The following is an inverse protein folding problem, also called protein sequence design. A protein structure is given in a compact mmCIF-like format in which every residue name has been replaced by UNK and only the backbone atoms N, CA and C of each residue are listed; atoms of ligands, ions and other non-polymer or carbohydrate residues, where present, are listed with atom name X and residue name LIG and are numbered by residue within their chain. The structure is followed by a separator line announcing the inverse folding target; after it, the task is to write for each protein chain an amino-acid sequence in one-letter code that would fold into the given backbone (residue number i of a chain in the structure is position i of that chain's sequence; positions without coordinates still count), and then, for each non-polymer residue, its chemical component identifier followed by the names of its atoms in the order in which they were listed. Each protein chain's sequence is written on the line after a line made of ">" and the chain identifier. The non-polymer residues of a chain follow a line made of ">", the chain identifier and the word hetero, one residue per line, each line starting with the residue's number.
data_IF_148060610536
#
_entry.id   IF_148060610536
#
_cell.length_a   1.000
_cell.length_b   1.000
_cell.length_c   1.000
_cell.angle_alpha   90.00
_cell.angle_beta   90.00
_cell.angle_gamma   90.00
#
_symmetry.space_group_name_H-M   'P 1'
#
loop_
_entity.id
_entity.type
_entity.pdbx_description
1 polymer ?
#
# COMPACT_ATOMS: atom_id res chain seq x y z
N UNK A 1 34.44 4.10 13.87
CA UNK A 1 34.34 5.91 14.55
C UNK A 1 33.03 5.02 15.55
N UNK A 2 32.33 6.82 16.22
CA UNK A 2 31.75 6.22 17.38
C UNK A 2 30.01 6.94 17.20
N UNK A 3 29.25 6.63 16.64
CA UNK A 3 27.77 6.94 16.41
C UNK A 3 27.68 7.91 16.92
N UNK A 4 27.33 8.42 18.45
CA UNK A 4 26.79 9.09 19.33
C UNK A 4 28.22 10.43 19.13
N UNK A 5 28.88 10.41 18.43
CA UNK A 5 29.64 11.51 17.52
C UNK A 5 28.75 12.04 16.24
N UNK A 6 28.64 10.66 15.38
CA UNK A 6 28.46 11.20 14.58
C UNK A 6 26.97 11.42 14.41
N UNK A 7 25.59 10.77 14.67
CA UNK A 7 24.53 11.51 15.15
C UNK A 7 24.54 12.24 16.15
N UNK A 8 23.53 13.33 15.68
CA UNK A 8 23.53 14.39 16.67
C UNK A 8 22.45 13.58 17.73
N UNK A 9 22.99 14.55 19.20
CA UNK A 9 22.25 14.06 20.19
C UNK A 9 20.49 14.66 20.14
N UNK A 10 19.73 13.09 19.96
CA UNK A 10 18.53 13.29 20.85
C UNK A 10 17.87 13.53 22.40
N UNK A 11 17.02 14.52 22.50
CA UNK A 11 16.41 14.62 23.68
C UNK A 11 15.31 13.66 23.71
N UNK A 12 15.56 12.89 25.18
CA UNK A 12 14.19 11.66 25.39
C UNK A 12 13.41 11.97 26.47
N UNK A 13 12.77 11.99 26.69
CA UNK A 13 11.57 11.94 27.68
C UNK A 13 11.89 10.98 28.43
N UNK A 14 11.62 11.22 30.10
CA UNK A 14 11.67 10.05 31.08
C UNK A 14 11.16 8.21 30.58
N UNK A 15 10.04 8.66 29.57
CA UNK A 15 9.33 7.51 29.24
C UNK A 15 9.80 7.31 27.34
N UNK A 16 11.22 7.32 27.53
CA UNK A 16 12.23 7.12 26.21
C UNK A 16 11.66 7.60 24.70
N UNK A 17 10.27 8.63 24.99
CA UNK A 17 9.84 9.30 23.94
C UNK A 17 10.46 10.35 23.22
N UNK A 18 10.62 10.24 22.02
CA UNK A 18 11.21 11.82 21.44
C UNK A 18 11.28 13.44 21.25
N UNK A 19 11.32 13.85 22.37
CA UNK A 19 11.08 15.66 21.86
C UNK A 19 11.52 16.08 20.36
N UNK A 20 10.24 16.30 20.24
CA UNK A 20 9.63 16.82 18.60
C UNK A 20 10.13 18.14 18.83
N UNK A 21 10.31 18.61 17.55
CA UNK A 21 10.70 20.33 17.48
C UNK A 21 8.95 20.82 16.94
N UNK A 22 8.99 22.37 17.15
CA UNK A 22 7.79 22.50 16.50
C UNK A 22 7.35 22.79 14.94
N UNK A 23 6.42 22.17 14.54
CA UNK A 23 6.07 21.50 13.39
C UNK A 23 6.53 20.55 13.11
N UNK A 24 7.16 19.68 13.52
CA UNK A 24 7.66 18.35 13.74
C UNK A 24 6.87 17.16 14.22
N UNK A 25 6.80 16.32 12.91
CA UNK A 25 5.12 15.70 13.52
C UNK A 25 5.64 14.27 13.13
N UNK A 26 5.50 12.42 13.63
CA UNK A 26 5.89 11.26 13.39
C UNK A 26 4.99 11.24 12.49
N UNK A 27 5.65 10.45 11.01
CA UNK A 27 4.92 10.30 9.47
C UNK A 27 5.12 8.77 10.01
N UNK A 28 6.90 7.57 10.06
CA UNK A 28 6.48 6.68 9.84
C UNK A 28 7.18 6.13 11.43
N UNK A 29 7.19 4.58 12.06
CA UNK A 29 7.83 3.78 13.06
C UNK A 29 8.14 2.84 12.47
N UNK A 30 9.37 2.12 12.83
CA UNK A 30 9.95 1.36 12.75
C UNK A 30 10.50 0.46 13.95
N UNK A 31 9.72 -0.67 13.90
CA UNK A 31 10.30 -1.04 15.43
C UNK A 31 11.58 -2.61 14.93
N UNK A 32 12.53 -2.95 16.11
CA UNK A 32 13.30 -3.77 15.82
C UNK A 32 14.52 -3.44 14.48
N UNK A 33 14.95 -2.28 14.41
CA UNK A 33 15.95 -2.05 13.20
C UNK A 33 16.87 -1.78 14.08
N UNK A 34 18.30 -2.15 12.70
CA UNK A 34 19.68 -1.97 13.31
C UNK A 34 19.92 -0.99 12.19
N UNK A 35 20.82 -0.11 12.47
CA UNK A 35 21.29 0.71 12.19
C UNK A 35 22.85 0.85 12.16
N UNK A 36 23.43 0.69 10.64
CA UNK A 36 25.29 -0.13 10.15
C UNK A 36 25.57 0.48 9.13
N UNK A 37 26.85 1.01 9.25
CA UNK A 37 27.43 1.79 8.47
C UNK A 37 29.12 1.18 8.33
N UNK A 38 29.88 1.51 7.26
CA UNK A 38 30.90 1.44 7.08
C UNK A 38 31.96 1.64 8.37
N UNK A 39 32.64 1.14 9.37
CA UNK A 39 33.71 1.55 10.00
C UNK A 39 32.95 2.26 11.38
N UNK A 40 31.89 1.59 11.57
CA UNK A 40 31.43 1.62 12.93
C UNK A 40 30.38 0.08 13.35
N UNK A 41 30.62 0.50 14.82
CA UNK A 41 29.80 -1.01 15.16
C UNK A 41 28.25 -0.50 15.27
N UNK A 42 27.93 -1.58 14.82
CA UNK A 42 26.02 -1.51 14.59
C UNK A 42 24.93 -2.01 15.26
N UNK A 43 24.45 -0.58 15.56
CA UNK A 43 23.49 -0.33 16.83
C UNK A 43 22.17 -1.21 16.17
N UNK A 44 22.13 -1.77 17.16
CA UNK A 44 20.98 -3.07 17.32
C UNK A 44 19.94 -3.08 17.93
N UNK A 45 19.04 -3.35 17.49
CA UNK A 45 17.73 -3.59 18.22
C UNK A 45 16.87 -2.71 18.29
N UNK A 46 16.89 -1.15 17.88
CA UNK A 46 16.76 0.36 18.40
C UNK A 46 15.60 -0.26 17.35
N UNK A 47 14.33 1.43 17.71
CA UNK A 47 13.34 2.44 17.13
C UNK A 47 13.86 3.01 16.01
N UNK A 48 13.43 3.20 15.04
CA UNK A 48 13.92 3.99 13.88
C UNK A 48 12.13 5.02 13.95
N UNK A 49 11.94 6.10 14.20
CA UNK A 49 11.01 7.26 13.77
C UNK A 49 11.78 8.04 12.69
N UNK A 50 10.47 8.08 11.64
CA UNK A 50 10.80 9.12 11.10
C UNK A 50 9.83 9.88 11.25
N UNK A 51 10.44 11.21 11.19
CA UNK A 51 9.38 12.59 11.20
C UNK A 51 9.67 13.38 9.76
N UNK A 52 8.75 14.18 9.87
CA UNK A 52 9.03 15.09 8.61
C UNK A 52 10.25 16.11 8.36
N UNK A 53 11.21 15.97 9.71
CA UNK A 53 12.48 16.67 9.56
C UNK A 53 14.01 15.70 9.76
N UNK A 54 13.37 14.77 10.26
CA UNK A 54 14.45 13.74 11.03
C UNK A 54 14.50 12.47 10.60
N UNK A 55 15.73 11.64 10.94
CA UNK A 55 15.35 10.40 10.90
C UNK A 55 15.81 10.29 12.63
N UNK A 56 15.06 9.88 13.59
CA UNK A 56 15.36 9.63 14.85
C UNK A 56 15.67 7.98 15.06
N UNK A 57 16.99 7.48 15.52
CA UNK A 57 17.16 6.18 16.22
C UNK A 57 16.96 6.59 17.84
N UNK A 58 16.68 5.46 18.10
CA UNK A 58 16.28 5.74 19.68
C UNK A 58 16.53 3.95 19.78
N UNK A 59 16.76 3.52 21.60
CA UNK A 59 17.11 2.56 22.11
C UNK A 59 16.44 2.64 23.47
N UNK A 60 15.24 1.93 23.41
CA UNK A 60 14.43 2.16 24.72
C UNK A 60 14.87 1.35 25.73
N UNK A 61 16.29 0.08 25.53
CA UNK A 61 16.68 -0.12 26.98
C UNK A 61 17.49 0.95 27.38
N UNK A 62 18.26 1.35 27.05
CA UNK A 62 19.16 2.39 27.86
C UNK A 62 18.82 4.16 27.36
N UNK A 63 17.48 4.24 27.58
CA UNK A 63 16.91 5.38 27.10
C UNK A 63 18.12 6.40 26.13
N UNK A 64 18.49 6.11 25.35
CA UNK A 64 19.39 6.66 24.41
C UNK A 64 19.15 7.02 23.46
N UNK A 65 19.28 8.31 22.52
CA UNK A 65 19.22 8.07 20.86
C UNK A 65 19.90 8.92 20.24
N UNK A 66 20.23 9.16 19.08
CA UNK A 66 20.10 9.99 18.31
C UNK A 66 19.72 10.12 16.69
N UNK A 67 20.17 11.38 16.15
CA UNK A 67 19.19 11.76 14.97
C UNK A 67 19.75 12.56 14.43
N UNK A 68 19.43 11.99 12.46
CA UNK A 68 19.85 12.25 11.19
C UNK A 68 18.84 13.30 10.61
N UNK A 69 19.11 14.69 10.32
CA UNK A 69 18.24 15.21 9.49
C UNK A 69 18.16 14.69 8.19
N UNK A 70 16.92 15.03 7.43
CA UNK A 70 16.63 14.29 6.48
C UNK A 70 17.64 15.47 5.32
N UNK A 71 17.62 16.55 5.43
CA UNK A 71 18.44 17.55 4.57
C UNK A 71 19.81 17.01 4.34
N UNK A 72 20.18 15.82 4.88
CA UNK A 72 21.76 15.64 4.80
C UNK A 72 21.39 14.33 3.80
N UNK A 73 20.32 13.54 3.74
CA UNK A 73 20.00 12.93 3.49
C UNK A 73 20.61 13.12 1.24
N UNK A 74 20.97 12.36 0.42
CA UNK A 74 21.57 12.77 -0.90
C UNK A 74 20.40 11.94 -1.24
N UNK A 75 20.29 10.41 -1.34
CA UNK A 75 19.65 9.57 -2.03
C UNK A 75 19.27 8.17 -0.67
N UNK A 76 18.22 7.18 -1.61
CA UNK A 76 17.95 6.03 -0.55
C UNK A 76 18.07 5.15 -1.97
N UNK A 77 18.65 4.26 -1.60
CA UNK A 77 18.52 2.95 -2.45
C UNK A 77 17.26 2.07 -2.51
N UNK A 78 16.87 1.59 -3.80
CA UNK A 78 15.64 0.55 -3.26
C UNK A 78 15.96 -0.95 -2.67
N UNK A 79 15.80 -1.49 -1.78
CA UNK A 79 15.96 -2.99 -1.51
C UNK A 79 16.04 -3.51 -2.64
N UNK A 80 17.66 -4.49 -2.33
CA UNK A 80 18.27 -5.07 -3.86
C UNK A 80 17.66 -6.09 -3.71
N UNK A 81 16.73 -6.88 -4.52
CA UNK A 81 15.86 -7.90 -5.09
C UNK A 81 17.11 -8.34 -5.50
N UNK A 82 17.40 -9.51 -4.82
CA UNK A 82 18.32 -10.98 -5.36
C UNK A 82 18.09 -11.88 -4.69
N UNK A 83 18.03 -12.80 -5.01
CA UNK A 83 17.93 -14.60 -4.87
C UNK A 83 18.78 -14.86 -3.84
N UNK A 84 19.59 -14.50 -3.72
CA UNK A 84 21.00 -14.73 -3.08
C UNK A 84 20.39 -14.10 -1.71
N UNK A 85 19.61 -13.03 -1.43
CA UNK A 85 19.39 -12.34 -0.32
C UNK A 85 18.05 -12.55 0.63
N UNK A 86 17.61 -13.70 -0.14
CA UNK A 86 16.12 -14.27 0.44
C UNK A 86 16.30 -14.21 2.14
N UNK A 87 17.84 -15.17 2.70
CA UNK A 87 17.60 -15.50 3.67
C UNK A 87 18.65 -14.29 4.74
N UNK A 88 19.08 -12.88 3.82
CA UNK A 88 19.86 -12.19 4.28
C UNK A 88 19.02 -10.80 5.06
N UNK A 89 19.23 -9.98 6.36
CA UNK A 89 18.17 -8.96 6.78
C UNK A 89 18.16 -7.98 5.53
N UNK A 90 16.76 -7.63 5.49
CA UNK A 90 16.26 -6.89 4.64
C UNK A 90 16.75 -5.58 4.69
N UNK A 91 17.54 -4.89 4.07
CA UNK A 91 18.30 -3.25 4.34
C UNK A 91 17.53 -2.07 3.00
N UNK A 92 17.67 -1.23 3.87
CA UNK A 92 17.79 0.40 2.87
C UNK A 92 18.86 1.01 3.13
N UNK A 93 19.17 1.69 1.57
CA UNK A 93 20.49 2.29 1.74
C UNK A 93 20.55 4.00 1.86
N UNK A 94 20.98 4.37 2.50
CA UNK A 94 20.78 5.82 2.47
C UNK A 94 22.53 6.76 2.13
N UNK A 95 22.54 6.95 1.25
CA UNK A 95 23.31 8.03 0.87
C UNK A 95 23.64 9.26 1.94
N UNK A 96 24.38 9.82 2.33
CA UNK A 96 24.65 10.89 3.42
C UNK A 96 25.25 11.98 2.75
N UNK A 97 25.43 12.94 3.20
CA UNK A 97 26.49 14.49 2.83
C UNK A 97 27.25 14.62 3.80
N UNK A 98 28.22 14.35 4.18
CA UNK A 98 29.45 14.77 4.78
C UNK A 98 29.93 16.11 4.74
N UNK A 99 29.92 16.94 5.72
CA UNK A 99 30.71 18.47 5.97
C UNK A 99 32.55 17.27 5.91
N UNK A 100 33.53 18.86 5.52
CA UNK A 100 34.65 18.44 5.49
C UNK A 100 35.83 17.63 7.16
N UNK A 101 34.33 17.98 7.87
CA UNK A 101 34.89 17.25 9.72
C UNK A 101 34.47 16.10 9.55
N UNK A 102 33.56 15.46 8.43
CA UNK A 102 32.90 14.11 8.62
C UNK A 102 32.05 13.99 9.24
N UNK A 103 31.11 14.66 9.64
CA UNK A 103 29.99 15.06 9.86
C UNK A 103 28.77 15.11 9.06
N UNK A 104 27.55 14.87 9.13
CA UNK A 104 26.16 15.15 8.47
C UNK A 104 25.93 16.32 8.52
N UNK A 105 25.58 17.12 7.38
CA UNK A 105 25.29 17.77 6.95
C UNK A 105 24.59 18.18 5.84
N UNK A 106 23.24 19.35 5.99
CA UNK A 106 22.63 19.51 5.09
C UNK A 106 23.10 19.72 3.34
N UNK A 107 22.99 19.10 2.22
CA UNK A 107 23.25 19.06 0.83
C UNK A 107 23.47 20.42 0.70
N UNK A 108 22.73 21.38 0.89
CA UNK A 108 23.15 22.65 0.10
C UNK A 108 24.00 23.59 1.00
N UNK A 109 24.76 22.84 2.11
CA UNK A 109 25.76 23.61 2.38
C UNK A 109 26.92 22.90 2.59
N UNK A 110 26.80 22.13 1.89
CA UNK A 110 28.57 20.82 1.46
C UNK A 110 29.80 22.01 0.38
N UNK A 111 30.44 21.96 1.02
CA UNK A 111 31.78 23.18 0.06
C UNK A 111 32.62 21.50 -0.67
N UNK A 112 32.21 20.37 -0.15
CA UNK A 112 33.14 19.42 -0.82
C UNK A 112 32.03 17.86 -0.64
N UNK A 113 32.03 17.29 -1.77
CA UNK A 113 31.29 15.98 -1.64
C UNK A 113 31.13 14.77 -1.47
N UNK A 114 32.24 15.01 0.05
CA UNK A 114 31.71 13.53 0.63
C UNK A 114 30.80 13.25 0.88
N UNK A 115 30.54 11.70 0.99
CA UNK A 115 29.29 11.19 1.50
C UNK A 115 29.68 9.73 1.78
N UNK A 116 28.90 9.40 2.28
CA UNK A 116 28.95 8.06 3.03
C UNK A 116 27.73 7.12 2.92
N UNK A 117 27.51 5.73 3.07
CA UNK A 117 26.55 5.00 2.87
C UNK A 117 26.45 4.49 4.34
N UNK A 118 24.94 4.48 4.85
CA UNK A 118 24.18 3.84 6.23
C UNK A 118 23.35 3.03 6.10
N UNK A 119 22.74 2.01 6.17
CA UNK A 119 22.68 0.60 6.15
C UNK A 119 21.55 0.71 7.15
N UNK A 120 20.05 0.63 7.34
CA UNK A 120 18.81 0.23 7.89
C UNK A 120 18.28 -1.31 7.67
N UNK A 121 18.75 -1.48 8.64
CA UNK A 121 18.69 -3.16 8.37
C UNK A 121 17.65 -3.82 9.22
N UNK A 122 16.40 -4.17 8.77
CA UNK A 122 15.08 -4.25 9.14
C UNK A 122 15.08 -5.70 9.97
N UNK A 123 15.28 -6.09 11.15
CA UNK A 123 15.16 -6.94 11.85
C UNK A 123 13.41 -8.23 12.35
N UNK A 124 13.11 -8.90 11.76
CA UNK A 124 11.82 -8.53 12.90
C UNK A 124 10.36 -7.78 12.66
N UNK A 125 11.26 -6.98 11.55
CA UNK A 125 9.92 -5.23 11.74
C UNK A 125 8.27 -5.59 11.08
N UNK A 126 8.03 -5.04 12.03
CA UNK A 126 6.10 -5.14 11.58
C UNK A 126 5.76 -4.41 10.59
N UNK A 127 7.44 -4.00 9.71
CA UNK A 127 6.89 -2.75 8.48
C UNK A 127 7.67 -3.81 7.70
N UNK A 128 7.26 -3.95 6.38
CA UNK A 128 8.19 -4.18 5.15
C UNK A 128 9.29 -3.60 4.71
N UNK A 129 9.73 -3.73 4.07
CA UNK A 129 11.27 -3.31 3.71
C UNK A 129 10.57 -1.59 2.00
N UNK A 130 9.83 -2.68 1.42
CA UNK A 130 9.18 -1.57 0.50
C UNK A 130 8.60 -0.73 0.72
N UNK A 131 7.33 -0.87 1.85
CA UNK A 131 6.52 -0.12 2.18
C UNK A 131 7.56 0.97 3.33
N UNK A 132 8.54 0.67 3.96
CA UNK A 132 9.45 1.81 4.87
C UNK A 132 10.65 2.50 3.55
N UNK A 133 10.71 2.09 2.46
CA UNK A 133 11.10 2.60 1.16
C UNK A 133 10.10 3.50 0.91
N UNK A 134 9.15 3.35 0.46
CA UNK A 134 8.50 4.12 -0.56
C UNK A 134 8.00 5.29 0.21
N UNK A 135 7.73 4.87 1.84
CA UNK A 135 7.29 6.35 2.58
C UNK A 135 8.68 6.90 2.41
N UNK A 136 10.07 6.39 2.55
CA UNK A 136 10.88 7.59 3.03
C UNK A 136 11.69 8.03 2.50
N UNK A 137 11.22 7.44 0.70
CA UNK A 137 11.42 8.46 -0.58
C UNK A 137 10.20 9.95 -0.79
N UNK A 138 8.75 9.13 -0.59
CA UNK A 138 8.06 10.24 -0.07
C UNK A 138 8.09 11.70 0.96
N UNK A 139 8.61 11.08 1.73
CA UNK A 139 9.25 11.94 2.89
C UNK A 139 10.08 13.10 2.43
N UNK A 140 11.46 12.38 1.53
CA UNK A 140 12.52 13.19 0.81
C UNK A 140 12.03 13.98 -0.27
N UNK A 141 10.75 13.71 -0.94
CA UNK A 141 10.35 14.35 -2.37
C UNK A 141 9.23 15.51 -1.92
N UNK A 142 8.52 15.28 -0.42
CA UNK A 142 7.81 16.42 -0.32
C UNK A 142 8.69 17.53 0.47
N UNK A 143 10.17 17.53 0.97
CA UNK A 143 11.24 18.58 1.47
C UNK A 143 10.46 19.61 2.52
N UNK A 144 9.96 19.08 3.40
CA UNK A 144 9.23 19.38 4.23
C UNK A 144 9.95 20.67 5.39
N UNK A 145 11.69 20.19 5.30
CA UNK A 145 12.35 21.08 5.87
C UNK A 145 12.57 22.31 5.07
N UNK A 146 12.46 22.33 4.16
CA UNK A 146 12.84 23.79 3.45
C UNK A 146 11.30 24.65 3.83
N UNK A 147 10.18 24.44 3.60
CA UNK A 147 9.60 25.24 3.73
C UNK A 147 9.40 26.32 4.97
N UNK A 148 10.12 26.22 6.38
CA UNK A 148 10.68 27.12 6.74
C UNK A 148 11.53 28.26 7.05
N UNK A 149 12.23 27.67 5.55
CA UNK A 149 13.31 28.75 5.36
C UNK A 149 13.13 30.07 4.51
N UNK A 150 11.99 30.36 3.70
CA UNK A 150 11.12 31.18 2.93
C UNK A 150 10.08 32.42 4.26
N UNK A 151 9.92 31.72 5.37
CA UNK A 151 8.75 32.46 6.06
C UNK A 151 9.40 33.08 7.10
N UNK A 152 10.37 33.21 7.37
CA UNK A 152 11.26 34.11 8.43
C UNK A 152 12.16 35.29 8.02
N UNK A 153 12.44 35.57 6.59
CA UNK A 153 12.74 37.07 5.77
C UNK A 153 12.07 37.85 6.04
N UNK A 154 10.52 37.65 5.99
CA UNK A 154 9.74 38.72 5.95
C UNK A 154 8.86 39.12 6.88
N UNK A 155 9.26 38.96 8.20
CA UNK A 155 8.77 40.03 9.57
C UNK A 155 9.58 40.20 10.18
N UNK A 156 11.24 41.12 9.60
CA UNK A 156 12.14 42.01 10.55
C UNK A 156 12.00 43.02 9.53
N UNK A 157 11.34 43.80 9.06
CA UNK A 157 11.38 44.96 8.91
C UNK A 157 10.40 45.86 10.04
N UNK A 158 11.12 46.69 10.59
CA UNK A 158 10.77 47.47 12.39
C UNK A 158 9.51 48.58 10.91
N UNK A 159 9.06 49.45 11.81
CA UNK A 159 8.10 50.68 11.59
C UNK A 159 9.21 51.77 10.65
N UNK A 160 8.38 52.56 10.13
CA UNK A 160 8.97 53.90 9.41
C UNK A 160 9.19 54.98 10.30
N UNK A 161 10.06 55.64 10.79
CA UNK A 161 10.07 56.93 11.46
C UNK A 161 10.81 58.15 10.42
N UNK A 162 9.24 59.09 10.08
CA UNK A 162 9.84 60.48 9.36
C UNK A 162 10.97 60.81 9.67
N UNK A 163 11.24 60.77 8.22
CA UNK A 163 11.82 62.49 7.88
C UNK A 163 12.22 62.75 6.05
N UNK A 164 11.98 63.60 5.98
CA UNK A 164 12.07 63.97 4.63
C UNK A 164 13.23 64.51 3.99
N UNK A 165 13.71 64.33 2.77
CA UNK A 165 14.49 65.55 1.41
C UNK A 165 14.55 64.95 0.19
N UNK A 166 14.21 65.51 -0.94
CA UNK A 166 14.87 65.66 -1.72
C UNK A 166 16.24 65.21 -2.49
N UNK A 167 16.66 64.62 -3.60
CA UNK A 167 17.24 64.95 -4.41
C UNK A 167 18.12 64.22 -5.32
N UNK A 168 17.70 63.93 -6.63
CA UNK A 168 18.61 63.47 -7.94
C UNK A 168 20.16 63.97 -8.04
N UNK A 169 20.83 63.92 -8.86
CA UNK A 169 20.74 63.40 -9.76
C UNK A 169 22.73 62.19 -9.93
N UNK A 170 23.27 61.44 -10.85
CA UNK A 170 22.83 60.71 -11.63
C UNK A 170 24.28 60.40 -12.68
N UNK A 171 23.87 59.29 -13.57
CA UNK A 171 24.81 58.63 -14.52
C UNK A 171 26.27 58.08 -13.82
N UNK A 172 26.51 56.74 -14.15
CA UNK A 172 27.08 56.09 -14.64
C UNK A 172 27.36 54.70 -15.08
N UNK A 173 27.61 54.56 -16.69
CA UNK A 173 27.51 52.83 -17.16
C UNK A 173 28.63 51.81 -16.78
N UNK A 174 28.55 50.91 -16.79
CA UNK A 174 29.33 49.91 -17.49
C UNK A 174 28.49 48.81 -17.79
N UNK A 175 28.70 48.41 -19.06
CA UNK A 175 28.38 47.47 -20.19
C UNK A 175 29.12 45.81 -19.51
N UNK A 176 28.20 44.78 -19.60
CA UNK A 176 28.87 43.89 -20.00
C UNK A 176 27.37 42.13 -19.92
N UNK A 177 27.76 41.71 -20.69
CA UNK A 177 26.35 41.18 -21.76
C UNK A 177 25.87 39.85 -21.12
N UNK A 178 24.89 39.79 -20.33
CA UNK A 178 23.57 38.70 -19.67
C UNK A 178 23.08 39.24 -20.14
N UNK A 179 22.49 37.65 -21.37
CA UNK A 179 21.70 37.45 -22.28
C UNK A 179 20.42 37.01 -20.89
N UNK A 180 19.87 38.16 -20.64
CA UNK A 180 18.67 37.80 -20.60
C UNK A 180 17.43 37.38 -21.45
N UNK A 181 17.20 35.77 -20.81
CA UNK A 181 16.15 34.91 -21.62
C UNK A 181 14.63 35.80 -21.03
N UNK A 182 14.18 35.96 -22.45
CA UNK A 182 12.94 36.95 -21.47
C UNK A 182 11.81 35.36 -20.86
N UNK A 183 11.76 35.98 -19.41
CA UNK A 183 10.86 35.37 -18.47
C UNK A 183 9.69 34.33 -19.38
N UNK A 184 9.90 33.35 -19.37
CA UNK A 184 8.19 32.55 -19.45
C UNK A 184 7.17 32.79 -18.15
N UNK A 185 7.63 33.99 -17.48
CA UNK A 185 6.51 33.65 -16.04
C UNK A 185 5.43 34.14 -16.85
N UNK A 186 4.51 33.75 -16.78
CA UNK A 186 2.66 34.19 -17.00
C UNK A 186 1.91 32.50 -17.27
N UNK A 187 0.69 32.10 -16.96
CA UNK A 187 0.13 31.18 -16.98
C UNK A 187 -0.09 30.18 -18.82
N UNK A 188 0.42 30.99 -19.80
CA UNK A 188 0.56 30.53 -21.10
C UNK A 188 2.19 29.82 -21.17
N UNK A 189 2.94 29.99 -20.00
CA UNK A 189 4.09 29.49 -20.16
C UNK A 189 4.08 28.16 -19.40
N UNK A 190 3.43 28.14 -18.11
CA UNK A 190 3.00 26.70 -17.60
C UNK A 190 2.49 25.71 -18.18
N UNK A 191 1.40 26.43 -18.88
CA UNK A 191 0.51 25.32 -19.90
C UNK A 191 1.21 24.95 -21.12
N UNK A 192 2.16 25.75 -21.33
CA UNK A 192 3.45 25.15 -22.50
C UNK A 192 4.08 23.94 -21.87
N UNK A 193 4.60 24.20 -20.95
CA UNK A 193 5.78 23.29 -20.31
C UNK A 193 4.58 21.95 -19.36
N UNK A 194 3.87 22.03 -19.38
CA UNK A 194 2.45 20.86 -19.17
C UNK A 194 2.47 20.08 -20.48
N UNK A 195 1.70 20.72 -21.17
CA UNK A 195 1.70 20.34 -22.77
C UNK A 195 3.02 19.51 -23.37
N UNK A 196 4.31 20.45 -23.24
CA UNK A 196 5.74 19.91 -23.92
C UNK A 196 6.24 18.27 -22.85
N UNK A 197 5.39 18.37 -21.85
CA UNK A 197 5.72 17.61 -20.80
C UNK A 197 4.33 15.91 -21.04
N UNK A 198 3.21 16.46 -21.59
CA UNK A 198 2.44 15.33 -21.96
C UNK A 198 3.01 15.15 -22.98
N UNK A 199 4.01 15.49 -23.96
CA UNK A 199 4.25 15.02 -25.57
C UNK A 199 5.68 14.14 -25.17
N UNK A 200 6.30 14.73 -24.04
CA UNK A 200 7.00 13.76 -24.01
C UNK A 200 7.09 12.28 -22.90
N UNK A 201 6.19 12.53 -22.00
CA UNK A 201 5.15 11.11 -21.35
C UNK A 201 4.74 10.47 -22.76
N UNK A 202 3.87 10.90 -23.33
CA UNK A 202 3.09 9.67 -24.80
C UNK A 202 4.45 9.16 -25.69
N UNK A 203 5.27 10.17 -25.82
CA UNK A 203 6.42 9.70 -26.87
C UNK A 203 7.35 8.64 -25.80
N UNK A 204 7.66 8.86 -24.56
CA UNK A 204 8.38 7.75 -23.67
C UNK A 204 7.18 6.16 -23.37
N UNK A 205 5.63 6.89 -23.40
CA UNK A 205 4.66 5.80 -23.60
C UNK A 205 4.97 4.57 -24.92
N UNK A 206 4.82 5.66 -25.50
CA UNK A 206 4.88 4.66 -27.02
C UNK A 206 5.92 4.25 -27.14
N UNK A 207 7.18 4.24 -26.76
CA UNK A 207 8.89 3.62 -26.40
C UNK A 207 8.52 2.66 -26.26
N UNK A 208 8.14 2.68 -24.64
CA UNK A 208 7.59 1.81 -23.94
C UNK A 208 6.70 0.46 -24.01
N UNK A 209 5.59 0.93 -25.25
CA UNK A 209 4.92 0.36 -26.28
C UNK A 209 5.66 -1.31 -27.09
N UNK A 210 6.66 -0.13 -28.08
CA UNK A 210 7.85 -0.71 -28.89
C UNK A 210 8.14 -1.33 -28.13
N UNK A 211 9.08 -1.53 -26.80
CA UNK A 211 9.77 -2.46 -26.15
C UNK A 211 8.92 -3.37 -25.59
N UNK A 212 7.52 -3.36 -24.52
CA UNK A 212 6.91 -4.15 -24.39
C UNK A 212 6.29 -5.41 -25.50
N UNK A 213 5.96 -4.90 -26.95
CA UNK A 213 5.59 -5.76 -27.89
C UNK A 213 7.21 -6.22 -28.29
N UNK A 214 7.95 -5.96 -28.47
CA UNK A 214 9.04 -6.87 -28.36
C UNK A 214 9.43 -7.74 -27.42
N UNK A 215 9.14 -7.33 -26.37
CA UNK A 215 9.52 -8.29 -24.96
C UNK A 215 8.15 -9.72 -25.40
N UNK A 216 6.93 -9.27 -26.06
CA UNK A 216 5.85 -9.57 -25.65
C UNK A 216 5.85 -11.11 -26.90
N UNK A 217 6.75 -10.44 -27.81
CA UNK A 217 6.95 -11.58 -29.52
C UNK A 217 7.85 -11.92 -28.47
N UNK A 218 9.09 -11.77 -27.96
CA UNK A 218 9.95 -13.07 -27.43
C UNK A 218 8.95 -13.99 -26.38
N UNK A 219 8.44 -13.59 -26.03
CA UNK A 219 7.18 -14.29 -24.98
C UNK A 219 6.78 -15.31 -25.45
N UNK A 220 6.12 -14.83 -27.01
CA UNK A 220 5.43 -16.01 -27.59
C UNK A 220 5.98 -16.71 -28.18
N UNK A 221 7.23 -16.53 -28.82
CA UNK A 221 8.17 -17.47 -29.32
C UNK A 221 8.72 -18.89 -28.05
N UNK A 222 9.21 -18.02 -27.36
CA UNK A 222 9.18 -18.88 -25.78
C UNK A 222 7.80 -19.95 -25.13
N UNK A 223 6.79 -19.48 -25.36
CA UNK A 223 5.27 -20.12 -25.25
C UNK A 223 5.07 -20.84 -26.12
N UNK A 224 5.05 -20.40 -27.56
CA UNK A 224 5.16 -21.89 -28.58
C UNK A 224 5.99 -23.14 -28.79
N UNK A 225 7.40 -22.94 -27.84
CA UNK A 225 8.39 -23.23 -27.98
C UNK A 225 7.43 -24.84 -26.69
N UNK A 226 7.48 -24.20 -25.71
CA UNK A 226 6.78 -25.05 -24.42
C UNK A 226 5.45 -25.78 -24.74
N UNK A 227 4.53 -24.90 -25.80
CA UNK A 227 3.31 -25.76 -26.20
C UNK A 227 3.91 -27.04 -26.99
N UNK A 228 5.10 -26.36 -27.96
CA UNK A 228 5.48 -28.54 -29.09
C UNK A 228 6.31 -28.81 -28.49
N UNK A 229 6.77 -28.34 -26.97
CA UNK A 229 7.67 -29.31 -26.50
C UNK A 229 6.35 -30.33 -25.59
N UNK A 230 5.37 -29.65 -24.95
CA UNK A 230 3.90 -30.37 -24.35
C UNK A 230 3.56 -31.16 -25.13
N UNK A 231 3.38 -30.55 -26.38
CA UNK A 231 2.89 -31.91 -27.67
C UNK A 231 3.38 -33.03 -27.85
N UNK A 232 4.89 -33.08 -27.70
CA UNK A 232 5.50 -34.20 -27.68
C UNK A 232 5.59 -35.63 -26.25
N UNK A 233 5.20 -34.28 -25.57
CA UNK A 233 5.59 -35.53 -24.01
C UNK A 233 3.95 -35.92 -24.05
N UNK A 234 2.80 -35.18 -24.43
CA UNK A 234 1.58 -35.85 -24.38
C UNK A 234 1.31 -36.85 -25.70
N UNK A 235 2.46 -36.96 -26.45
CA UNK A 235 2.01 -37.91 -27.64
C UNK A 235 3.11 -38.85 -27.67
N UNK A 236 4.03 -39.13 -26.84
CA UNK A 236 4.54 -39.94 -26.44
C UNK A 236 3.87 -41.28 -25.93
N UNK A 237 3.74 -42.36 -26.62
CA UNK A 237 3.45 -43.86 -25.65
C UNK A 237 3.35 -44.29 -25.30
N UNK A 238 3.22 -44.72 -24.19
CA UNK A 238 3.27 -46.04 -23.29
C UNK A 238 3.60 -47.28 -24.22
N UNK A 239 4.63 -47.11 -24.96
CA UNK A 239 5.18 -48.31 -25.63
C UNK A 239 6.83 -48.67 -25.32
N UNK A 240 6.98 -49.19 -24.02
CA UNK A 240 7.88 -50.30 -24.03
C UNK A 240 7.92 -50.45 -22.51
N UNK A 241 7.31 -51.17 -22.01
CA UNK A 241 7.61 -51.56 -20.32
C UNK A 241 8.59 -52.52 -20.72
N UNK A 242 9.83 -51.96 -19.72
CA UNK A 242 11.32 -52.89 -19.06
C UNK A 242 12.31 -51.91 -20.12
N UNK A 243 12.63 -50.73 -18.77
CA UNK A 243 13.99 -50.17 -18.23
C UNK A 243 14.02 -49.25 -17.53
N UNK A 244 14.57 -49.39 -16.42
CA UNK A 244 14.26 -48.15 -15.03
C UNK A 244 15.58 -47.41 -15.88
N UNK A 245 15.77 -46.19 -16.51
CA UNK A 245 16.82 -45.29 -16.02
C UNK A 245 15.42 -43.79 -15.39
N UNK A 246 16.00 -43.89 -14.05
CA UNK A 246 15.65 -42.96 -13.60
C UNK A 246 15.91 -41.37 -13.98
N UNK A 247 16.82 -40.86 -14.76
CA UNK A 247 17.13 -39.33 -15.05
C UNK A 247 16.06 -39.27 -15.59
N UNK A 248 14.74 -39.88 -16.64
CA UNK A 248 13.63 -39.00 -17.49
C UNK A 248 12.45 -38.99 -16.55
N UNK A 249 12.74 -39.27 -15.14
CA UNK A 249 11.52 -38.46 -14.42
C UNK A 249 12.01 -37.25 -13.62
N UNK A 250 13.49 -37.02 -13.23
CA UNK A 250 13.85 -36.01 -12.90
C UNK A 250 13.84 -35.09 -13.69
N UNK A 251 13.82 -35.47 -14.94
CA UNK A 251 13.80 -34.41 -16.17
C UNK A 251 12.71 -33.83 -16.19
N UNK A 252 10.94 -34.79 -15.94
CA UNK A 252 10.21 -33.81 -16.53
C UNK A 252 9.86 -33.70 -15.06
N UNK A 253 10.50 -33.52 -13.61
CA UNK A 253 10.15 -32.88 -12.27
C UNK A 253 10.53 -31.68 -12.17
N UNK A 254 11.63 -31.79 -12.73
CA UNK A 254 12.51 -30.23 -12.94
C UNK A 254 12.27 -29.53 -13.86
N UNK A 255 12.05 -29.88 -14.99
CA UNK A 255 11.35 -28.87 -16.19
C UNK A 255 9.63 -28.72 -15.82
N UNK A 256 8.62 -29.55 -14.72
CA UNK A 256 7.28 -28.86 -14.33
C UNK A 256 7.72 -27.60 -13.54
N UNK A 257 9.05 -28.35 -12.43
CA UNK A 257 10.13 -26.78 -11.63
C UNK A 257 9.55 -25.58 -12.34
N UNK A 258 11.10 -25.76 -13.53
CA UNK A 258 10.95 -24.78 -14.36
C UNK A 258 9.78 -23.91 -14.77
N UNK A 259 8.98 -24.63 -15.29
CA UNK A 259 7.82 -23.53 -15.49
C UNK A 259 7.25 -23.41 -14.95
N UNK A 260 6.70 -23.86 -13.40
CA UNK A 260 6.21 -23.03 -12.33
C UNK A 260 6.99 -21.68 -12.04
N UNK A 261 8.15 -22.00 -11.89
CA UNK A 261 9.26 -20.46 -11.90
C UNK A 261 8.79 -19.42 -12.92
N UNK A 262 8.38 -19.71 -14.19
CA UNK A 262 8.64 -18.88 -15.28
C UNK A 262 7.45 -18.28 -15.49
N UNK A 263 6.09 -18.44 -14.84
CA UNK A 263 5.52 -17.39 -14.57
C UNK A 263 4.08 -17.17 -15.38
N UNK A 264 4.69 -18.67 -16.42
CA UNK A 264 3.67 -19.16 -17.65
C UNK A 264 2.93 -19.58 -16.86
N UNK A 265 1.70 -18.97 -16.36
CA UNK A 265 0.51 -19.80 -15.65
C UNK A 265 -0.11 -21.21 -16.97
N UNK A 266 0.55 -22.33 -16.18
CA UNK A 266 0.12 -23.46 -17.47
C UNK A 266 -1.13 -23.81 -16.85
N UNK A 267 -1.63 -23.92 -18.66
CA UNK A 267 -3.47 -23.96 -18.35
C UNK A 267 -3.28 -25.65 -18.19
N UNK A 268 -2.86 -26.10 -17.62
CA UNK A 268 -2.94 -27.50 -17.33
C UNK A 268 -2.53 -28.31 -16.05
N UNK A 269 -1.94 -27.45 -15.17
CA UNK A 269 -2.51 -27.52 -13.80
C UNK A 269 -3.81 -27.05 -13.44
N UNK A 270 -4.40 -25.64 -14.61
CA UNK A 270 -5.84 -25.73 -13.93
C UNK A 270 -6.77 -26.67 -14.81
N UNK A 271 -6.60 -27.26 -16.03
CA UNK A 271 -7.44 -28.01 -16.37
C UNK A 271 -7.12 -29.86 -15.93
N UNK A 272 -6.36 -30.32 -15.88
CA UNK A 272 -6.00 -31.76 -15.97
C UNK A 272 -5.75 -32.08 -13.90
N UNK A 273 -6.20 -30.47 -13.20
CA UNK A 273 -5.78 -30.98 -11.53
C UNK A 273 -6.71 -29.76 -11.40
N UNK A 274 -7.53 -28.96 -12.22
CA UNK A 274 -8.48 -27.66 -11.69
C UNK A 274 -9.62 -28.06 -10.69
N UNK A 275 -10.24 -29.49 -11.14
CA UNK A 275 -11.32 -29.47 -9.95
C UNK A 275 -10.89 -29.90 -8.71
N UNK A 276 -9.74 -30.88 -8.95
CA UNK A 276 -8.93 -31.48 -7.32
C UNK A 276 -8.77 -29.85 -6.41
N UNK A 277 -7.81 -28.69 -7.54
CA UNK A 277 -7.47 -27.69 -6.42
C UNK A 277 -8.82 -26.95 -6.45
N UNK A 278 -9.77 -26.80 -7.06
CA UNK A 278 -10.69 -26.10 -6.27
C UNK A 278 -11.83 -26.56 -5.37
N UNK A 279 -11.69 -28.30 -5.31
CA UNK A 279 -11.96 -28.81 -4.06
C UNK A 279 -11.46 -28.82 -2.98
N UNK A 280 -10.00 -28.99 -3.17
CA UNK A 280 -9.43 -28.80 -1.41
C UNK A 280 -9.16 -27.22 -1.10
N UNK A 281 -9.19 -26.20 -2.52
CA UNK A 281 -9.38 -25.14 -1.42
C UNK A 281 -10.87 -24.82 -1.00
N UNK A 282 -12.06 -25.51 -1.44
CA UNK A 282 -13.38 -24.90 -0.87
C UNK A 282 -12.76 -25.84 0.19
N UNK A 283 -12.34 -26.88 0.90
CA UNK A 283 -11.92 -27.38 2.07
C UNK A 283 -11.63 -26.09 2.92
N UNK A 284 -10.23 -25.70 2.19
CA UNK A 284 -9.28 -25.03 3.13
C UNK A 284 -10.30 -23.41 3.57
N UNK A 285 -10.64 -22.91 2.55
CA UNK A 285 -11.76 -21.24 2.78
C UNK A 285 -12.29 -21.48 4.19
N UNK A 286 -13.33 -23.03 4.35
CA UNK A 286 -13.82 -23.54 5.46
C UNK A 286 -13.38 -22.92 6.54
N UNK A 287 -12.06 -22.96 6.79
CA UNK A 287 -11.52 -23.09 7.99
C UNK A 287 -10.59 -21.97 8.35
N UNK A 288 -10.69 -20.81 7.39
CA UNK A 288 -9.77 -19.42 7.22
C UNK A 288 -10.39 -18.26 8.22
N UNK A 289 -11.72 -18.34 8.71
CA UNK A 289 -12.67 -17.17 9.41
C UNK A 289 -12.01 -17.56 10.70
N UNK A 290 -10.86 -17.07 10.83
CA UNK A 290 -10.41 -16.46 12.14
C UNK A 290 -8.86 -15.64 12.41
N UNK A 291 -8.29 -15.80 11.73
CA UNK A 291 -6.71 -14.88 11.49
C UNK A 291 -5.53 -14.85 10.48
N UNK A 292 -5.93 -15.36 9.29
CA UNK A 292 -5.15 -15.37 8.46
C UNK A 292 -5.13 -15.16 6.83
N UNK A 293 -4.28 -13.81 6.65
CA UNK A 293 -4.55 -13.55 5.37
C UNK A 293 -4.10 -13.76 4.18
N UNK A 294 -5.07 -14.79 3.53
CA UNK A 294 -4.80 -15.68 2.31
C UNK A 294 -5.38 -14.86 1.31
N UNK A 295 -5.52 -13.18 1.13
CA UNK A 295 -5.91 -12.15 0.25
C UNK A 295 -4.93 -12.07 -0.60
N UNK A 296 -3.96 -12.21 -0.81
CA UNK A 296 -2.81 -11.82 -1.28
C UNK A 296 -2.69 -12.76 -2.67
N UNK A 297 -2.72 -14.00 -2.57
CA UNK A 297 -2.97 -15.32 -3.16
C UNK A 297 -3.41 -16.09 -3.97
N UNK A 298 -4.69 -15.56 -4.11
CA UNK A 298 -6.11 -16.20 -4.51
C UNK A 298 -6.72 -15.26 -5.47
N UNK A 299 -7.10 -15.81 -6.68
CA UNK A 299 -7.48 -14.68 -7.48
C UNK A 299 -9.81 -14.54 -7.68
N UNK A 300 -10.22 -13.37 -7.28
CA UNK A 300 -11.23 -14.02 -7.17
C UNK A 300 -12.04 -14.59 -8.34
N UNK A 301 -12.06 -15.44 -8.96
CA UNK A 301 -12.38 -15.99 -10.05
C UNK A 301 -12.04 -17.76 -9.48
N UNK A 302 -10.98 -17.72 -8.84
CA UNK A 302 -10.82 -19.26 -8.24
C UNK A 302 -11.39 -19.49 -6.57
N UNK A 303 -11.40 -18.37 -5.83
CA UNK A 303 -12.51 -17.78 -4.91
C UNK A 303 -13.89 -18.18 -5.30
N UNK A 304 -14.72 -17.65 -6.47
CA UNK A 304 -15.69 -18.24 -6.52
C UNK A 304 -15.88 -19.34 -7.27
N UNK A 305 -14.48 -20.17 -7.92
CA UNK A 305 -14.88 -21.28 -8.74
C UNK A 305 -15.02 -22.50 -7.35
N UNK A 306 -14.07 -21.95 -6.45
CA UNK A 306 -14.19 -23.20 -5.17
C UNK A 306 -15.61 -22.68 -4.14
N UNK A 307 -16.06 -21.45 -3.99
CA UNK A 307 -17.14 -21.54 -3.36
C UNK A 307 -18.72 -22.00 -4.00
N UNK A 308 -18.52 -22.18 -5.49
CA UNK A 308 -19.41 -23.01 -6.36
C UNK A 308 -19.59 -24.51 -5.99
N UNK A 309 -18.61 -24.75 -5.59
CA UNK A 309 -18.29 -26.74 -5.15
C UNK A 309 -18.83 -26.79 -3.91
N UNK A 310 -19.12 -25.67 -3.08
CA UNK A 310 -19.62 -25.69 -1.86
C UNK A 310 -21.44 -26.48 -2.01
N UNK A 311 -21.47 -26.51 -2.75
CA UNK A 311 -23.47 -26.86 -3.38
C UNK A 311 -23.01 -28.42 -3.23
N UNK A 312 -22.13 -29.07 -3.85
CA UNK A 312 -21.91 -30.38 -4.23
C UNK A 312 -21.07 -31.19 -2.90
N UNK A 313 -20.55 -30.37 -1.89
CA UNK A 313 -19.80 -30.40 -0.88
C UNK A 313 -20.68 -30.28 0.14
N UNK A 314 -21.27 -31.61 1.48
CA UNK A 314 -21.87 -30.95 2.81
C UNK A 314 -20.80 -30.06 3.45
N UNK A 315 -20.89 -28.35 3.34
CA UNK A 315 -19.94 -27.64 4.24
C UNK A 315 -21.18 -27.00 4.74
N UNK A 316 -20.90 -26.63 6.23
CA UNK A 316 -22.17 -25.33 7.02
C UNK A 316 -21.48 -24.35 6.70
N UNK A 317 -21.21 -23.59 5.17
CA UNK A 317 -21.40 -22.38 4.60
C UNK A 317 -22.17 -22.63 3.43
N UNK A 318 -22.56 -21.55 2.70
CA UNK A 318 -23.35 -21.51 1.65
C UNK A 318 -22.70 -20.27 0.93
N UNK A 319 -22.97 -19.79 -0.56
CA UNK A 319 -22.52 -19.07 -1.29
C UNK A 319 -24.19 -18.52 -1.42
N UNK A 320 -24.53 -17.44 -1.20
CA UNK A 320 -25.41 -16.69 -1.24
C UNK A 320 -25.50 -15.57 -2.20
N UNK A 321 -26.50 -14.94 -3.30
CA UNK A 321 -26.51 -13.95 -3.68
C UNK A 321 -27.51 -13.36 -3.81
N UNK A 322 -27.35 -11.82 -3.42
CA UNK A 322 -28.63 -10.97 -3.24
C UNK A 322 -29.27 -10.65 -4.72
N UNK A 323 -30.68 -9.70 -4.62
CA UNK A 323 -30.95 -9.26 -6.09
C UNK A 323 -30.42 -8.32 -6.99
N UNK A 324 -29.48 -7.25 -5.72
CA UNK A 324 -28.21 -6.82 -5.81
C UNK A 324 -27.22 -7.21 -7.25
N UNK A 325 -26.55 -8.46 -7.17
CA UNK A 325 -25.76 -9.25 -7.43
C UNK A 325 -24.75 -9.26 -6.48
N UNK A 326 -24.67 -8.86 -6.00
CA UNK A 326 -23.68 -8.84 -4.21
C UNK A 326 -24.04 -10.52 -4.13
N UNK A 327 -22.58 -10.91 -3.83
CA UNK A 327 -22.86 -12.35 -3.74
C UNK A 327 -21.71 -12.41 -1.80
N UNK A 328 -22.32 -13.20 -1.42
CA UNK A 328 -22.07 -13.02 0.29
C UNK A 328 -21.67 -15.21 0.76
N UNK A 329 -20.70 -15.02 1.68
CA UNK A 329 -20.32 -16.35 2.23
C UNK A 329 -21.31 -16.58 3.76
N UNK A 330 -22.29 -17.07 3.54
CA UNK A 330 -23.00 -17.54 5.34
C UNK A 330 -23.11 -18.38 5.76
N UNK A 331 -22.98 -18.54 7.07
CA UNK A 331 -23.55 -20.36 7.08
C UNK A 331 -24.72 -20.44 7.19
N UNK A 332 -24.75 -22.14 7.16
CA UNK A 332 -25.99 -22.86 7.12
C UNK A 332 -27.04 -22.45 8.25
N UNK A 333 -26.05 -22.20 9.18
CA UNK A 333 -27.12 -21.79 10.83
C UNK A 333 -27.64 -20.15 10.51
N UNK A 334 -27.36 -19.70 10.14
CA UNK A 334 -27.37 -18.33 10.32
C UNK A 334 -28.83 -18.03 8.72
N UNK A 335 -30.09 -18.27 8.92
CA UNK A 335 -31.13 -17.91 8.70
C UNK A 335 -31.64 -16.69 8.73
N UNK A 336 -32.17 -15.92 7.58
CA UNK A 336 -32.51 -14.79 7.05
C UNK A 336 -34.00 -14.48 8.07
N UNK A 337 -34.60 -15.52 8.71
CA UNK A 337 -35.73 -15.00 9.68
C UNK A 337 -34.97 -14.80 11.17
N UNK A 338 -33.96 -15.89 11.22
CA UNK A 338 -33.21 -14.93 12.61
C UNK A 338 -32.65 -13.87 12.49
N UNK A 339 -32.26 -13.25 11.24
CA UNK A 339 -31.61 -11.88 10.97
C UNK A 339 -32.66 -11.10 11.21
N UNK A 340 -33.62 -11.45 10.74
CA UNK A 340 -35.15 -10.31 10.33
C UNK A 340 -35.24 -10.21 12.48
N UNK A 341 -35.71 -10.81 12.63
CA UNK A 341 -36.01 -11.31 14.25
C UNK A 341 -35.45 -10.74 14.87
N UNK A 342 -33.77 -10.28 14.79
CA UNK A 342 -32.94 -9.19 15.57
C UNK A 342 -32.61 -7.90 15.43
N UNK A 343 -33.52 -7.94 13.45
CA UNK A 343 -33.99 -6.05 12.93
C UNK A 343 -35.09 -5.86 13.90
N UNK A 344 -35.93 -6.88 13.98
CA UNK A 344 -37.25 -6.62 14.64
C UNK A 344 -37.20 -5.99 15.94
N UNK A 345 -36.39 -6.71 16.64
CA UNK A 345 -35.88 -6.50 17.82
C UNK A 345 -34.99 -5.24 17.97
N UNK A 346 -34.19 -4.72 17.44
CA UNK A 346 -33.80 -3.34 17.32
C UNK A 346 -34.73 -2.18 17.26
N UNK A 347 -35.81 -2.39 16.42
CA UNK A 347 -36.50 -1.43 16.15
C UNK A 347 -37.72 -1.65 17.32
N UNK A 348 -37.92 -2.57 17.98
CA UNK A 348 -39.17 -2.38 18.92
C UNK A 348 -38.12 -2.26 20.59
N UNK A 349 -36.58 -2.52 20.91
CA UNK A 349 -35.62 -2.01 21.73
C UNK A 349 -35.63 -0.63 21.83
N UNK A 350 -35.91 0.42 20.94
CA UNK A 350 -36.02 1.87 21.10
C UNK A 350 -37.14 2.11 21.95
N UNK A 351 -36.99 2.67 23.30
CA UNK A 351 -37.59 2.93 24.05
C UNK A 351 -38.51 4.08 24.21
N UNK A 352 -38.49 4.78 23.16
CA UNK A 352 -39.61 6.08 22.33
C UNK A 352 -39.95 5.45 21.41
N UNK A 353 -40.97 6.11 21.29
CA UNK A 353 -41.60 5.71 19.44
C UNK A 353 -40.97 6.72 18.84
N UNK A 354 -39.47 6.61 18.38
CA UNK A 354 -39.14 7.49 17.57
C UNK A 354 -39.35 7.04 16.29
N UNK A 355 -40.07 8.11 15.35
CA UNK A 355 -40.62 7.88 13.99
C UNK A 355 -39.05 7.62 13.04
N UNK A 356 -38.43 7.57 13.81
CA UNK A 356 -36.61 7.45 13.51
C UNK A 356 -36.49 5.91 13.06
N UNK A 357 -36.79 5.83 11.51
CA UNK A 357 -36.46 4.36 11.30
C UNK A 357 -35.29 4.16 11.56
N UNK A 358 -34.32 3.03 11.15
CA UNK A 358 -33.30 1.95 11.27
C UNK A 358 -32.47 2.40 10.04
N UNK A 359 -31.43 2.84 9.89
CA UNK A 359 -30.81 2.62 8.78
C UNK A 359 -29.62 1.28 8.29
N UNK A 360 -28.74 1.24 7.46
CA UNK A 360 -27.97 0.89 7.30
C UNK A 360 -26.91 0.52 8.39
N UNK A 361 -26.21 1.58 8.62
CA UNK A 361 -25.37 2.19 9.72
C UNK A 361 -25.37 1.59 11.03
N UNK A 362 -27.15 1.38 11.14
CA UNK A 362 -27.59 1.56 12.88
C UNK A 362 -27.58 -0.46 13.16
N UNK A 363 -28.00 -1.02 11.69
CA UNK A 363 -28.21 -2.28 11.81
C UNK A 363 -26.69 -3.16 11.93
N UNK A 364 -25.64 -2.32 10.97
CA UNK A 364 -24.11 -2.86 10.80
C UNK A 364 -23.46 -2.64 12.53
N UNK A 365 -23.89 -1.93 13.08
CA UNK A 365 -23.01 -1.37 14.48
C UNK A 365 -23.86 -2.44 15.13
N UNK A 366 -25.16 -2.65 15.17
CA UNK A 366 -26.04 -3.50 16.12
C UNK A 366 -25.43 -5.08 16.20
N UNK A 367 -25.57 -5.39 14.90
CA UNK A 367 -25.38 -6.60 14.71
C UNK A 367 -24.34 -7.30 14.00
N UNK A 368 -22.68 -5.93 13.65
CA UNK A 368 -21.57 -6.54 14.04
C UNK A 368 -21.29 -7.04 12.31
N UNK A 369 -22.52 -6.47 11.73
CA UNK A 369 -21.86 -6.89 10.01
C UNK A 369 -21.16 -5.55 9.48
N UNK A 370 -21.35 -5.73 8.15
CA UNK A 370 -20.82 -4.80 7.07
C UNK A 370 -21.32 -4.46 6.66
N UNK A 371 -21.57 -2.79 6.35
CA UNK A 371 -22.49 -2.07 6.24
C UNK A 371 -23.45 -2.05 4.87
N UNK A 372 -22.33 -2.90 3.77
CA UNK A 372 -23.45 -3.28 2.65
C UNK A 372 -23.86 -4.72 2.64
N UNK A 373 -23.52 -5.22 3.83
CA UNK A 373 -24.80 -6.65 4.17
C UNK A 373 -25.82 -6.18 5.14
N UNK A 374 -25.38 -5.30 5.38
CA UNK A 374 -26.87 -4.57 6.31
C UNK A 374 -27.85 -4.12 5.37
N UNK A 375 -27.29 -3.37 4.49
CA UNK A 375 -28.56 -2.53 3.50
C UNK A 375 -28.93 -3.86 2.40
N UNK A 376 -28.30 -4.68 2.67
CA UNK A 376 -28.88 -6.01 1.62
C UNK A 376 -29.75 -6.80 2.27
N UNK A 377 -29.54 -6.99 3.91
CA UNK A 377 -30.39 -7.54 4.29
C UNK A 377 -31.56 -6.83 4.56
N UNK A 378 -31.44 -5.49 4.95
CA UNK A 378 -32.26 -4.49 4.54
C UNK A 378 -33.64 -4.34 3.72
N UNK A 379 -32.76 -4.46 2.62
CA UNK A 379 -33.57 -4.53 1.28
C UNK A 379 -34.09 -6.02 1.10
N UNK A 380 -33.61 -7.27 1.26
CA UNK A 380 -34.15 -8.36 1.45
C UNK A 380 -35.56 -7.95 2.41
N UNK A 381 -35.60 -8.04 3.62
CA UNK A 381 -36.66 -7.67 4.12
C UNK A 381 -37.97 -6.92 4.07
N UNK A 382 -37.48 -5.63 3.02
CA UNK A 382 -38.11 -5.09 2.24
C UNK A 382 -39.31 -6.12 1.02
N UNK A 383 -38.18 -6.65 0.61
CA UNK A 383 -39.16 -7.17 -0.84
C UNK A 383 -39.92 -8.64 -0.30
N UNK A 384 -40.14 -8.92 1.01
CA UNK A 384 -40.35 -9.59 1.79
C UNK A 384 -41.63 -9.34 2.41
N UNK A 385 -41.79 -8.05 2.28
CA UNK A 385 -43.02 -7.03 3.02
C UNK A 385 -42.47 -7.26 4.71
N UNK A 386 -41.42 -7.09 5.32
CA UNK A 386 -41.65 -7.33 6.59
C UNK A 386 -41.14 -6.01 7.16
N UNK A 387 -40.52 -5.03 6.18
CA UNK A 387 -40.13 -3.65 6.47
C UNK A 387 -40.42 -3.04 5.24
N UNK A 388 -40.71 -1.56 5.38
CA UNK A 388 -41.36 -0.50 4.67
C UNK A 388 -39.84 0.68 4.70
N UNK A 389 -39.63 1.15 3.26
CA UNK A 389 -39.02 2.31 3.37
C UNK A 389 -39.25 3.49 3.31
N UNK A 390 -38.82 4.49 3.46
CA UNK A 390 -38.71 5.90 3.64
C UNK A 390 -37.22 6.42 2.97
N UNK A 391 -37.76 6.96 1.70
CA UNK A 391 -36.53 7.74 1.00
C UNK A 391 -36.99 9.35 1.43
N UNK A 392 -36.38 9.68 2.54
CA UNK A 392 -36.28 11.45 3.11
C UNK A 392 -35.10 11.86 2.53
N UNK A 393 -34.94 13.52 2.93
CA UNK A 393 -33.72 14.10 3.00
C UNK A 393 -32.24 13.60 3.89
N UNK A 394 -32.84 12.80 4.96
CA UNK A 394 -31.94 12.44 5.70
C UNK A 394 -31.25 10.63 5.20
N UNK A 395 -32.01 10.10 4.37
CA UNK A 395 -31.25 9.39 3.72
C UNK A 395 -32.35 7.98 3.71
N UNK A 396 -32.38 6.79 3.21
CA UNK A 396 -32.87 5.98 2.99
C UNK A 396 -33.08 5.25 5.00
N UNK A 397 -34.42 4.82 5.01
CA UNK A 397 -34.42 4.16 6.23
C UNK A 397 -35.45 3.25 6.10
N UNK A 398 -35.47 2.61 7.27
CA UNK A 398 -36.49 1.21 7.59
C UNK A 398 -37.35 1.27 8.85
N UNK A 399 -38.79 0.80 8.17
CA UNK A 399 -39.77 0.70 9.34
C UNK A 399 -40.58 -0.29 8.97
N UNK A 400 -41.03 -1.23 10.74
CA UNK A 400 -41.67 -2.18 10.44
C UNK A 400 -43.33 -1.50 9.69
N UNK A 401 -43.50 -2.99 8.91
CA UNK A 401 -44.33 -2.81 7.85
C UNK A 401 -45.50 -3.00 8.52
N UNK A 402 -46.01 -1.93 8.82
CA UNK A 402 -47.18 -2.23 9.67
C UNK A 402 -48.92 -2.36 8.13
N UNK A 403 -48.48 -1.95 7.33
CA UNK A 403 -49.25 -1.70 5.83
C UNK A 403 -49.54 -3.25 6.07
N UNK A 404 -49.18 -4.81 6.37
CA UNK A 404 -49.24 -5.73 6.23
C UNK A 404 -50.65 -6.23 6.69
N UNK A 405 -51.16 -5.55 7.70
CA UNK A 405 -52.19 -5.79 8.88
C UNK A 405 -53.25 -5.01 8.33
N UNK A 406 -53.28 -4.12 7.44
CA UNK A 406 -54.23 -3.36 6.65
C UNK A 406 -55.29 -3.84 5.49
N UNK A 407 -54.11 -5.22 4.80
CA UNK A 407 -54.65 -5.25 3.55
C UNK A 407 -56.04 -6.52 3.96
N UNK A 408 -56.40 -6.32 5.40
CA UNK A 408 -57.29 -7.57 5.49
C UNK A 408 -58.77 -7.22 5.39
N UNK A 409 -58.85 -5.65 5.50
CA UNK A 409 -60.09 -5.07 5.58
C UNK A 409 -59.92 -3.26 4.99
N UNK A 410 -60.55 -3.52 4.09
CA UNK A 410 -60.91 -1.98 3.09
C UNK A 410 -60.86 -1.87 1.72
N UNK A 411 -62.38 -2.23 1.27
CA UNK A 411 -62.81 -2.02 -0.40
C UNK A 411 -62.31 -1.81 -1.41
#
# INVERSE_FOLDING_TARGET
>A
MDWMKFLSPLKLTSSARPELLANEFERFVVGSADLEAEGFNPLKAGIIVFTNHRILWIDENNCRGGFLHLASVIQVYPPKKSLKKMFSTPRINLQICLSSSGTPCPYSQAASTSSMLIHIALRNSTSSVDTTFSKLTEMLETKAWHVNAESHEHSRRGLPSQDESSSLPAVQDLAGPSRIRPAMAGVSGILRKEQEQWEETDKNLQDAFVDLKALMSKAKEMVALAEKMRAKLMTAPTTQAGSMDDEDATSRQEMQDWMLSVGIASPVTKETAGALYHQQLSRQIRIANKKHSFAELISPEDLLRACTLWEKIDVPVILRKFDSGVMIIQSKSQSDDEIFSRIRSLLTRTEEPSFVGIGATEVARALGMAPALAKEQLLAAEQKGNLCRDDGPDGLRFYLNFFKDIGGEVC
#
